data_IF_524310665090
#
_entry.id   IF_524310665090
#
_cell.length_a   1.000
_cell.length_b   1.000
_cell.length_c   1.000
_cell.angle_alpha   90.00
_cell.angle_beta   90.00
_cell.angle_gamma   90.00
#
_symmetry.space_group_name_H-M   'P 1'
#
loop_
_entity.id
_entity.type
_entity.pdbx_description
1 polymer ?
#
# COMPACT_ATOMS: atom_id res chain seq x y z
N UNK A 1 -13.09 27.84 -5.34
CA UNK A 1 -13.03 26.88 -6.32
C UNK A 1 -13.42 25.56 -6.10
N UNK A 2 -14.31 25.15 -6.09
CA UNK A 2 -15.31 24.20 -5.83
C UNK A 2 -14.86 22.74 -6.61
N UNK A 3 -14.38 21.51 -5.66
CA UNK A 3 -14.70 20.75 -6.68
C UNK A 3 -15.93 19.96 -6.75
N UNK A 4 -16.31 19.74 -7.73
CA UNK A 4 -17.40 18.79 -8.23
C UNK A 4 -16.80 17.86 -8.73
N UNK A 5 -17.46 16.94 -8.50
CA UNK A 5 -17.26 15.59 -8.87
C UNK A 5 -16.25 14.01 -7.83
N UNK A 6 -16.58 13.34 -7.62
CA UNK A 6 -16.43 12.67 -6.72
C UNK A 6 -14.83 11.85 -6.61
N UNK A 7 -13.77 12.56 -6.63
CA UNK A 7 -12.66 12.59 -7.40
C UNK A 7 -11.07 13.03 -6.85
N UNK A 8 -11.47 13.65 -5.68
CA UNK A 8 -10.84 13.80 -4.67
C UNK A 8 -10.02 12.56 -3.55
N UNK A 9 -9.10 12.05 -4.45
CA UNK A 9 -8.61 11.01 -3.39
C UNK A 9 -8.39 11.33 -1.60
N UNK A 10 -9.11 10.76 -1.23
CA UNK A 10 -9.05 11.60 0.31
C UNK A 10 -7.75 11.28 1.17
N UNK A 11 -6.92 10.88 0.64
CA UNK A 11 -5.39 10.30 0.45
C UNK A 11 -4.91 10.98 -0.23
N UNK A 12 -4.24 12.26 -0.26
CA UNK A 12 -3.54 13.00 -1.52
C UNK A 12 -1.84 13.66 -1.05
N UNK A 13 -0.81 13.19 -1.39
CA UNK A 13 0.29 13.58 -0.44
C UNK A 13 0.87 14.57 -1.73
N UNK A 14 0.18 14.08 -2.89
CA UNK A 14 1.11 14.62 -4.40
C UNK A 14 1.69 16.11 -4.51
N UNK A 15 0.49 17.17 -3.59
CA UNK A 15 1.24 18.46 -3.53
C UNK A 15 2.46 18.59 -2.88
N UNK A 16 2.71 17.68 -1.65
CA UNK A 16 3.75 18.06 -0.91
C UNK A 16 5.20 17.29 -1.64
N UNK A 17 4.88 16.14 -1.70
CA UNK A 17 5.66 15.34 -3.13
C UNK A 17 6.36 16.60 -4.13
N UNK A 18 4.99 17.14 -4.95
CA UNK A 18 5.71 18.09 -5.80
C UNK A 18 6.73 19.37 -5.35
N UNK A 19 6.33 19.29 -4.26
CA UNK A 19 7.12 20.80 -3.53
C UNK A 19 8.65 20.19 -3.44
N UNK A 20 9.14 19.04 -3.05
CA UNK A 20 10.01 18.22 -2.89
C UNK A 20 10.72 17.65 -4.36
N UNK A 21 10.57 18.12 -5.47
CA UNK A 21 10.83 17.54 -6.72
C UNK A 21 10.74 16.13 -7.13
N UNK A 22 9.50 15.14 -6.39
CA UNK A 22 8.97 14.08 -6.50
C UNK A 22 7.65 13.86 -6.94
N UNK A 23 7.44 14.32 -8.50
CA UNK A 23 6.44 14.37 -8.87
C UNK A 23 6.18 13.00 -9.58
N UNK A 24 6.97 12.20 -9.70
CA UNK A 24 6.88 10.57 -10.41
C UNK A 24 8.69 9.90 -9.56
N UNK A 25 8.21 8.81 -9.59
CA UNK A 25 8.99 8.08 -8.35
C UNK A 25 9.74 6.38 -8.95
N UNK A 26 10.76 5.70 -9.16
CA UNK A 26 11.15 4.77 -8.93
C UNK A 26 10.63 3.45 -7.71
N UNK A 27 9.47 2.56 -8.21
CA UNK A 27 9.05 1.92 -7.16
C UNK A 27 9.39 0.69 -7.41
N UNK A 28 9.40 0.21 -5.74
CA UNK A 28 9.47 -1.32 -5.86
C UNK A 28 8.54 -2.08 -6.58
N UNK A 29 8.91 -2.84 -7.66
CA UNK A 29 7.93 -3.87 -8.70
C UNK A 29 7.40 -4.62 -8.09
N UNK A 30 6.20 -4.73 -7.88
CA UNK A 30 5.14 -5.87 -7.48
C UNK A 30 5.15 -6.33 -8.87
N UNK A 31 5.41 -7.33 -9.36
CA UNK A 31 4.83 -7.67 -10.85
C UNK A 31 4.23 -7.05 -11.35
N UNK A 32 5.60 -6.14 -12.17
CA UNK A 32 5.60 -5.60 -13.36
C UNK A 32 6.04 -7.43 -13.87
N UNK A 33 5.07 -8.27 -14.07
CA UNK A 33 6.21 -9.16 -15.23
C UNK A 33 5.33 -8.79 -16.88
N UNK A 34 6.58 -8.15 -17.13
CA UNK A 34 7.10 -7.91 -18.52
C UNK A 34 6.58 -8.90 -19.23
N UNK A 35 5.75 -9.61 -19.57
CA UNK A 35 5.43 -10.62 -20.81
C UNK A 35 5.98 -9.77 -22.25
N UNK A 36 7.24 -8.95 -22.26
CA UNK A 36 7.79 -8.57 -23.28
C UNK A 36 9.17 -8.88 -23.39
N UNK A 37 9.95 -9.63 -23.62
CA UNK A 37 11.68 -10.11 -23.47
C UNK A 37 12.11 -8.93 -24.17
N UNK A 38 11.95 -7.57 -23.60
CA UNK A 38 13.51 -6.48 -23.90
C UNK A 38 13.52 -6.08 -22.78
N UNK A 39 14.99 -5.89 -22.88
CA UNK A 39 15.90 -5.81 -21.64
C UNK A 39 15.70 -3.91 -21.66
N UNK A 40 14.39 -3.74 -21.46
CA UNK A 40 14.17 -1.95 -20.50
C UNK A 40 15.39 -1.68 -19.36
N UNK A 41 16.37 -1.83 -19.30
CA UNK A 41 17.52 -1.07 -18.53
C UNK A 41 16.97 -0.20 -17.07
N UNK A 42 15.60 0.27 -17.18
CA UNK A 42 15.03 0.82 -16.41
C UNK A 42 13.92 1.14 -15.87
N UNK A 43 13.58 0.87 -14.79
CA UNK A 43 11.68 0.36 -14.24
C UNK A 43 11.48 1.21 -14.55
N UNK A 44 9.97 1.49 -14.43
CA UNK A 44 8.85 2.88 -15.39
C UNK A 44 8.87 3.64 -13.83
N UNK A 45 9.03 5.00 -14.38
CA UNK A 45 8.73 5.98 -13.54
C UNK A 45 7.15 6.14 -13.38
N UNK A 46 6.80 6.38 -11.67
CA UNK A 46 5.40 6.01 -11.86
C UNK A 46 4.72 7.38 -10.87
N UNK A 47 3.53 7.94 -10.61
CA UNK A 47 3.12 8.90 -10.03
C UNK A 47 3.74 8.72 -8.25
N UNK A 48 4.06 9.71 -7.93
CA UNK A 48 4.33 9.46 -6.67
C UNK A 48 3.61 8.57 -5.04
N UNK A 49 1.90 9.40 -5.56
CA UNK A 49 0.79 8.91 -4.98
C UNK A 49 1.17 7.44 -5.31
N UNK A 50 1.36 6.76 -6.09
CA UNK A 50 1.18 5.15 -6.88
C UNK A 50 2.22 4.55 -5.79
N UNK A 51 3.19 5.52 -6.31
CA UNK A 51 4.53 4.54 -5.66
C UNK A 51 4.22 4.59 -4.17
N UNK A 52 3.79 5.46 -3.34
CA UNK A 52 4.10 5.54 -1.78
C UNK A 52 2.76 4.72 -1.24
N UNK A 53 1.66 4.07 -2.15
CA UNK A 53 0.62 3.29 -2.07
C UNK A 53 0.87 2.08 -1.94
N UNK A 54 2.14 1.86 -3.39
CA UNK A 54 2.43 0.60 -3.44
C UNK A 54 3.62 0.27 -2.42
N UNK A 55 3.96 1.24 -2.02
CA UNK A 55 5.59 1.03 -1.06
C UNK A 55 4.84 0.26 0.57
N UNK A 56 3.65 1.15 0.51
CA UNK A 56 2.92 1.10 2.13
C UNK A 56 2.46 -0.56 2.16
N UNK A 57 1.82 -0.48 1.13
CA UNK A 57 0.95 -2.06 0.50
C UNK A 57 1.99 -3.29 1.03
N UNK A 58 3.03 -3.45 0.28
CA UNK A 58 3.85 -4.14 0.06
C UNK A 58 4.84 -4.33 1.56
N UNK A 59 4.86 -3.43 2.53
CA UNK A 59 5.59 -3.25 3.55
C UNK A 59 4.86 -3.32 4.69
N UNK A 60 3.43 -3.50 4.71
CA UNK A 60 2.42 -4.01 5.40
C UNK A 60 2.63 -5.92 5.17
N UNK A 61 2.49 -5.80 3.72
CA UNK A 61 2.22 -7.72 3.96
C UNK A 61 3.25 -8.28 4.00
N UNK A 62 4.72 -7.62 4.13
CA UNK A 62 6.14 -8.22 4.02
C UNK A 62 6.31 -8.14 5.85
N UNK A 63 5.26 -7.35 6.45
CA UNK A 63 5.38 -7.24 8.01
C UNK A 63 4.72 -8.48 8.36
N UNK A 64 3.68 -8.20 7.95
CA UNK A 64 2.50 -9.94 8.19
C UNK A 64 2.90 -11.08 7.72
N UNK A 65 3.94 -11.34 6.70
CA UNK A 65 4.16 -12.26 6.17
C UNK A 65 5.67 -12.78 6.91
N UNK A 66 5.92 -11.94 7.40
CA UNK A 66 7.54 -12.20 8.63
C UNK A 66 7.02 -12.29 10.32
N UNK A 67 5.72 -12.55 10.22
CA UNK A 67 4.97 -12.24 11.33
C UNK A 67 5.52 -14.08 12.15
N UNK A 68 6.28 -14.31 13.11
CA UNK A 68 6.75 -15.83 13.91
C UNK A 68 5.52 -15.73 14.75
N UNK A 69 5.72 -17.06 14.89
CA UNK A 69 4.91 -18.29 14.91
C UNK A 69 3.27 -18.22 14.77
N UNK A 70 3.34 -17.89 13.69
CA UNK A 70 2.18 -17.90 12.99
C UNK A 70 1.12 -19.23 12.80
N UNK A 71 0.95 -19.32 13.89
CA UNK A 71 0.11 -20.66 14.17
C UNK A 71 -1.93 -20.62 13.95
N UNK A 72 -2.08 -21.61 13.77
CA UNK A 72 -3.54 -21.25 13.73
C UNK A 72 -4.22 -20.70 14.68
N UNK A 73 -5.33 -20.15 14.40
CA UNK A 73 -6.87 -19.75 15.97
C UNK A 73 -8.00 -19.32 15.11
N UNK A 74 -8.66 -20.02 16.12
CA UNK A 74 -9.99 -19.90 16.26
C UNK A 74 -10.53 -18.37 16.11
N UNK A 75 -11.01 -17.91 15.73
CA UNK A 75 -11.85 -16.18 15.78
C UNK A 75 -13.03 -16.44 15.22
N UNK A 76 -13.44 -15.29 15.84
CA UNK A 76 -14.84 -14.90 15.60
C UNK A 76 -15.20 -13.50 14.91
N UNK A 77 -15.02 -12.93 13.72
CA UNK A 77 -15.14 -11.87 13.08
C UNK A 77 -16.06 -11.17 13.53
N UNK A 78 -16.23 -9.47 14.33
CA UNK A 78 -16.96 -8.91 14.86
C UNK A 78 -18.30 -8.65 13.72
N UNK A 79 -18.19 -8.68 12.51
CA UNK A 79 -19.59 -8.78 11.82
C UNK A 79 -19.73 -10.26 10.91
N UNK A 80 -19.29 -11.31 10.78
CA UNK A 80 -20.13 -12.18 10.67
C UNK A 80 -20.59 -13.44 11.49
N UNK A 81 -20.28 -13.15 12.38
CA UNK A 81 -20.31 -14.02 13.85
C UNK A 81 -19.68 -15.31 13.45
N UNK A 82 -19.24 -15.78 12.44
CA UNK A 82 -18.69 -16.87 12.17
C UNK A 82 -17.51 -17.30 12.81
N UNK A 83 -17.64 -18.54 13.62
CA UNK A 83 -15.98 -19.00 13.89
C UNK A 83 -15.31 -19.27 12.61
N UNK A 84 -13.92 -18.91 12.47
CA UNK A 84 -12.85 -19.20 11.28
C UNK A 84 -11.63 -19.60 11.88
N UNK A 85 -11.07 -20.26 11.73
CA UNK A 85 -9.59 -21.03 11.67
C UNK A 85 -8.67 -20.42 11.07
N UNK A 86 -8.06 -19.56 11.11
CA UNK A 86 -7.53 -18.36 10.24
C UNK A 86 -5.87 -18.60 10.93
N UNK A 87 -4.80 -18.26 10.03
CA UNK A 87 -3.50 -17.98 10.73
C UNK A 87 -3.68 -16.49 11.67
N UNK A 88 -2.51 -16.51 12.63
CA UNK A 88 -2.21 -15.26 12.91
C UNK A 88 -2.10 -14.17 12.68
N UNK A 89 -1.09 -14.22 11.49
CA UNK A 89 -0.52 -13.21 10.99
C UNK A 89 -1.73 -12.44 9.91
N UNK A 90 -2.98 -13.37 10.09
CA UNK A 90 -4.03 -12.49 9.03
C UNK A 90 -5.09 -12.59 10.06
N UNK A 91 -5.16 -12.05 11.29
CA UNK A 91 -6.13 -11.72 12.40
C UNK A 91 -6.04 -10.25 12.77
N UNK A 92 -6.92 -9.99 12.70
CA UNK A 92 -7.56 -8.03 13.14
C UNK A 92 -6.52 -7.93 14.03
N UNK A 93 -5.99 -8.42 15.32
CA UNK A 93 -5.03 -7.78 15.99
C UNK A 93 -4.02 -8.07 15.34
N UNK A 94 -3.33 -8.91 14.71
CA UNK A 94 -1.77 -8.54 14.25
C UNK A 94 -1.71 -7.79 12.95
N UNK A 95 -2.67 -7.91 12.14
CA UNK A 95 -3.05 -6.69 11.33
C UNK A 95 -2.55 -5.15 12.00
N UNK A 96 -3.33 -4.81 13.40
CA UNK A 96 -3.46 -3.86 14.06
C UNK A 96 -2.03 -3.77 14.18
N UNK A 97 -1.60 -4.34 15.07
CA UNK A 97 -0.30 -4.14 15.56
C UNK A 97 1.26 -3.91 14.46
N UNK A 98 0.72 -4.43 12.78
CA UNK A 98 1.90 -4.58 11.74
C UNK A 98 1.43 -2.94 11.33
N UNK A 99 -0.12 -2.36 11.45
CA UNK A 99 -0.10 -0.67 10.84
C UNK A 99 0.22 0.48 12.09
N UNK A 100 0.07 0.02 13.50
CA UNK A 100 1.07 1.01 14.34
C UNK A 100 2.33 0.96 14.61
N UNK A 101 3.20 0.28 13.45
CA UNK A 101 4.98 0.19 13.52
C UNK A 101 5.22 0.78 11.98
N UNK A 102 4.34 0.18 11.07
CA UNK A 102 5.02 0.13 9.55
C UNK A 102 5.73 1.54 9.27
N UNK A 103 5.06 2.63 9.33
CA UNK A 103 5.51 3.78 9.08
C UNK A 103 6.70 4.18 10.13
N UNK A 104 7.35 3.24 11.05
CA UNK A 104 8.76 3.62 11.80
C UNK A 104 9.47 3.65 10.93
N UNK A 105 9.65 3.00 10.00
CA UNK A 105 10.48 2.46 8.99
C UNK A 105 10.47 2.38 7.54
N UNK A 106 9.14 2.81 7.34
CA UNK A 106 8.97 2.89 5.98
C UNK A 106 9.99 4.33 5.37
N UNK A 107 10.84 4.06 3.98
CA UNK A 107 11.26 4.56 3.39
C UNK A 107 11.90 4.68 1.72
N UNK A 108 11.95 6.17 1.16
CA UNK A 108 12.06 5.56 -0.15
C UNK A 108 13.53 5.38 -0.30
N UNK A 109 13.75 4.54 -1.39
CA UNK A 109 15.40 4.13 -1.74
C UNK A 109 16.54 5.46 -2.80
N UNK A 110 17.42 5.11 -2.43
CA UNK A 110 18.37 6.09 -2.96
C UNK A 110 18.19 5.92 -4.38
N UNK A 111 18.30 7.70 -5.32
CA UNK A 111 18.59 8.98 -3.94
C UNK A 111 17.78 9.69 -2.98
N UNK A 112 16.19 8.97 -2.93
CA UNK A 112 15.30 9.77 -1.96
C UNK A 112 15.78 9.72 -0.42
N UNK A 113 17.03 9.39 -0.05
CA UNK A 113 17.06 9.55 1.14
C UNK A 113 17.08 10.58 2.50
N UNK A 114 16.82 11.79 1.82
CA UNK A 114 17.48 13.28 2.21
C UNK A 114 16.39 12.99 3.53
N UNK A 115 16.46 13.88 4.84
CA UNK A 115 15.60 14.10 6.00
C UNK A 115 14.23 14.66 5.61
N UNK A 116 14.28 15.83 4.72
CA UNK A 116 13.10 15.94 4.34
C UNK A 116 12.13 14.94 4.00
N UNK A 117 12.79 14.52 2.63
CA UNK A 117 12.09 12.99 2.23
C UNK A 117 11.18 12.28 3.07
N UNK A 118 12.31 11.85 4.16
CA UNK A 118 12.10 10.77 5.29
C UNK A 118 11.10 11.10 6.01
N UNK A 119 10.97 12.68 6.58
CA UNK A 119 9.82 12.78 7.40
C UNK A 119 8.60 13.06 6.55
N UNK A 120 8.58 13.68 4.74
CA UNK A 120 7.48 13.57 3.77
C UNK A 120 6.70 12.12 4.00
N UNK A 121 7.68 10.93 3.88
CA UNK A 121 7.01 9.70 3.61
C UNK A 121 6.38 9.13 4.93
N UNK A 122 7.20 9.70 5.92
CA UNK A 122 6.79 9.15 7.01
C UNK A 122 5.29 9.37 7.90
N UNK A 123 5.28 10.89 7.16
CA UNK A 123 3.97 11.54 7.23
C UNK A 123 2.92 10.83 6.42
N UNK A 124 3.44 10.54 5.51
CA UNK A 124 2.32 10.20 4.11
C UNK A 124 1.84 8.71 4.75
N UNK A 125 2.68 8.13 4.82
CA UNK A 125 2.46 6.43 5.62
C UNK A 125 1.32 6.55 6.74
N UNK A 126 1.80 7.10 7.48
CA UNK A 126 0.96 7.96 9.23
C UNK A 126 -0.47 8.14 8.41
N UNK A 127 -1.01 8.85 7.87
CA UNK A 127 -2.18 9.84 7.18
C UNK A 127 -2.36 8.40 6.12
N UNK A 128 -2.13 7.67 5.62
CA UNK A 128 -2.70 6.25 4.87
C UNK A 128 -3.03 5.45 5.86
N UNK A 129 -2.10 5.03 6.70
CA UNK A 129 -2.96 3.70 8.23
C UNK A 129 -3.92 4.50 9.21
N UNK A 130 -3.80 5.96 9.28
CA UNK A 130 -4.74 6.38 9.76
C UNK A 130 -6.23 6.20 9.35
N UNK A 131 -6.27 7.02 8.12
CA UNK A 131 -7.12 6.87 7.20
C UNK A 131 -8.16 5.51 6.78
N UNK A 132 -6.83 4.49 6.69
CA UNK A 132 -7.59 3.42 5.94
C UNK A 132 -7.58 2.06 6.65
N UNK A 133 -7.10 2.49 8.30
CA UNK A 133 -7.27 1.52 8.63
C UNK A 133 -7.81 0.05 8.72
N UNK A 134 -9.57 0.60 8.81
CA UNK A 134 -10.53 -0.95 8.50
C UNK A 134 -10.59 -1.31 7.21
N UNK A 135 -10.44 -0.38 5.64
CA UNK A 135 -10.24 -1.21 4.55
C UNK A 135 -9.29 -1.79 4.54
N UNK A 136 -7.83 -1.35 5.37
CA UNK A 136 -6.59 -2.50 5.26
C UNK A 136 -6.81 -3.87 6.34
N UNK A 137 -7.79 -3.83 7.06
CA UNK A 137 -8.35 -5.16 8.04
C UNK A 137 -9.07 -6.00 6.93
N UNK A 138 -10.25 -5.25 6.30
CA UNK A 138 -11.02 -5.97 5.80
C UNK A 138 -10.18 -6.58 4.21
N UNK A 139 -8.92 -5.84 3.74
CA UNK A 139 -8.34 -6.38 2.90
C UNK A 139 -7.39 -8.01 2.96
N UNK A 140 -6.68 -7.62 4.41
CA UNK A 140 -5.73 -8.94 4.53
C UNK A 140 -6.50 -9.52 5.79
N UNK A 141 -7.69 -9.34 6.05
CA UNK A 141 -8.04 -10.55 7.18
C UNK A 141 -8.90 -11.63 6.45
N UNK A 142 -8.06 -12.97 7.62
CA UNK A 142 -8.44 -14.08 6.36
C UNK A 142 -7.53 -14.43 5.35
N UNK A 143 -6.93 -13.65 4.93
CA UNK A 143 -6.49 -13.30 3.23
C UNK A 143 -5.06 -13.33 3.45
N UNK A 144 -4.06 -14.10 2.85
CA UNK A 144 -2.99 -14.62 2.22
C UNK A 144 -2.32 -13.85 1.05
N UNK A 145 -3.34 -13.40 -0.29
CA UNK A 145 -2.79 -13.09 -1.19
C UNK A 145 -2.78 -11.43 -1.14
N UNK A 146 -1.51 -10.75 -2.44
CA UNK A 146 -1.07 -9.65 -2.16
C UNK A 146 -2.26 -8.30 -2.77
N UNK A 147 -2.47 -7.18 -1.87
CA UNK A 147 -3.55 -6.70 -1.88
C UNK A 147 -3.15 -4.94 -2.25
N UNK A 148 -1.81 -4.86 -3.23
CA UNK A 148 -1.71 -4.14 -3.76
C UNK A 148 -2.44 -3.45 -4.92
N UNK A 149 -2.91 -4.29 -5.36
CA UNK A 149 -3.83 -3.86 -6.43
C UNK A 149 -5.27 -3.25 -6.36
N UNK A 150 -5.83 -3.98 -5.58
CA UNK A 150 -7.17 -3.93 -4.42
C UNK A 150 -7.50 -2.62 -3.92
N UNK A 151 -6.24 -2.27 -2.96
CA UNK A 151 -6.13 -0.82 -2.44
C UNK A 151 -5.54 0.30 -3.55
N UNK A 152 -4.34 0.46 -4.26
CA UNK A 152 -4.08 1.68 -5.00
C UNK A 152 -4.53 1.72 -6.32
N UNK A 153 -4.88 0.34 -6.81
CA UNK A 153 -5.93 0.86 -8.58
C UNK A 153 -7.10 0.72 -8.11
N UNK A 154 -7.66 -0.33 -7.51
CA UNK A 154 -9.34 -0.27 -7.66
C UNK A 154 -9.61 0.67 -6.62
N UNK A 155 -9.68 0.84 -5.41
CA UNK A 155 -9.54 1.18 -4.23
C UNK A 155 -9.38 2.89 -4.27
N UNK A 156 -8.14 3.61 -4.23
CA UNK A 156 -7.74 4.53 -4.12
C UNK A 156 -7.40 5.07 -5.61
N UNK A 157 -7.55 4.31 -6.77
CA UNK A 157 -7.43 4.82 -7.92
C UNK A 157 -6.11 5.54 -8.88
N UNK A 158 -4.87 5.58 -7.58
CA UNK A 158 -4.00 6.48 -7.74
C UNK A 158 -3.12 5.70 -8.60
N UNK A 159 -2.61 4.38 -8.67
CA UNK A 159 -2.37 3.96 -10.07
C UNK A 159 -3.15 3.35 -10.94
N UNK A 160 -2.99 3.77 -12.55
CA UNK A 160 -3.32 3.56 -13.53
C UNK A 160 -4.15 1.79 -13.85
N UNK A 161 -5.38 1.79 -13.90
CA UNK A 161 -5.87 0.35 -14.23
C UNK A 161 -5.11 0.14 -15.69
N UNK A 162 -4.07 -1.52 -15.43
CA UNK A 162 -4.21 -1.63 -16.85
C UNK A 162 -4.71 -2.57 -17.53
N UNK A 163 -5.92 -1.86 -17.56
CA UNK A 163 -7.15 -2.42 -19.02
C UNK A 163 -6.98 -1.32 -19.79
N UNK A 164 -6.08 -2.35 -20.54
CA UNK A 164 -5.58 -1.93 -21.99
C UNK A 164 -6.96 -2.31 -22.66
N UNK A 165 -7.57 -0.91 -22.77
CA UNK A 165 -8.54 -1.03 -24.14
C UNK A 165 -8.02 -1.81 -25.29
N UNK A 166 -8.35 -3.06 -25.51
CA UNK A 166 -7.80 -4.17 -26.76
C UNK A 166 -9.53 -4.55 -26.95
N UNK A 167 -9.71 -4.03 -28.12
CA UNK A 167 -10.86 -3.85 -29.42
C UNK A 167 -10.54 -5.24 -29.72
#
# INVERSE_FOLDING_TARGET
>A
MQCISLRCSRWDHSRSFKKLGLTDLTCPTSHVANTDDTPETTPPSLPASCCLCQTFMQRIETNLNATENDHEMDVVFRISEEKKTIPYSRSEGRILEVLESVCKDVSLPDPHTSPKVKVAVKNACQGFVDEFADDLIGLYYNNLAPQQTAMCVDRLQLCASQLNDEL
#
